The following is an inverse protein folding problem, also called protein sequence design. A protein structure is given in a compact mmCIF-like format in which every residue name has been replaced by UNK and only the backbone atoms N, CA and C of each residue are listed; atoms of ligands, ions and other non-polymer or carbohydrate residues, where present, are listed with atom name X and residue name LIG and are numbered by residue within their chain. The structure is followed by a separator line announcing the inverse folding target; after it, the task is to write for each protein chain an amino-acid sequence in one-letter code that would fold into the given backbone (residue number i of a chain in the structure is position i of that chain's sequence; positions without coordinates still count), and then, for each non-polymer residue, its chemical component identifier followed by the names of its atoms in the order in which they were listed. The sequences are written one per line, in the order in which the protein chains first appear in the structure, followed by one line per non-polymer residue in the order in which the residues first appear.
data_IF_948454579704
#
_entry.id   IF_948454579704
#
_cell.length_a   1.000
_cell.length_b   1.000
_cell.length_c   1.000
_cell.angle_alpha   90.00
_cell.angle_beta   90.00
_cell.angle_gamma   90.00
#
_symmetry.space_group_name_H-M   'P 1'
#
loop_
_entity.id
_entity.type
_entity.pdbx_description
1 polymer ?
#
# COMPACT_ATOMS: atom_id res chain seq x y z
N UNK A 1 -12.05 6.46 -2.60
CA UNK A 1 -10.34 6.77 -2.83
C UNK A 1 -10.78 7.59 -4.74
N UNK A 2 -9.94 8.88 -4.99
CA UNK A 2 -10.27 9.14 -6.08
C UNK A 2 -9.83 8.38 -6.93
N UNK A 3 -9.87 8.39 -8.51
CA UNK A 3 -9.69 7.57 -9.53
C UNK A 3 -8.15 7.86 -9.84
N UNK A 4 -7.70 9.24 -9.36
CA UNK A 4 -6.12 9.97 -10.01
C UNK A 4 -5.56 9.77 -8.65
N UNK A 5 -5.84 9.44 -7.78
CA UNK A 5 -5.16 8.98 -6.30
C UNK A 5 -5.07 7.87 -6.36
N UNK A 6 -5.77 7.24 -7.15
CA UNK A 6 -5.52 5.43 -7.42
C UNK A 6 -4.01 5.62 -8.25
N UNK A 7 -4.31 6.15 -9.51
CA UNK A 7 -3.60 6.07 -10.82
C UNK A 7 -2.23 7.01 -9.95
N UNK A 8 -2.31 7.40 -9.59
CA UNK A 8 -0.71 8.31 -8.85
C UNK A 8 0.28 7.29 -8.24
N UNK A 9 -0.93 6.67 -6.93
CA UNK A 9 -0.44 5.66 -6.20
C UNK A 9 0.22 4.78 -6.58
N UNK A 10 -0.54 3.99 -7.73
CA UNK A 10 -0.26 2.69 -8.53
C UNK A 10 1.14 3.48 -9.29
N UNK A 11 1.23 4.61 -10.04
CA UNK A 11 2.53 4.88 -10.33
C UNK A 11 3.66 4.87 -9.47
N UNK A 12 3.49 4.80 -8.46
CA UNK A 12 4.80 5.06 -7.57
C UNK A 12 5.22 3.84 -6.97
N UNK A 13 3.99 2.69 -6.82
CA UNK A 13 4.40 1.24 -6.17
C UNK A 13 4.63 0.11 -7.03
N UNK A 14 4.22 0.20 -8.28
CA UNK A 14 4.12 -0.40 -9.14
C UNK A 14 5.31 -0.78 -9.53
N UNK A 15 6.68 -0.35 -9.88
CA UNK A 15 8.24 -0.64 -10.36
C UNK A 15 8.05 -2.02 -8.86
N UNK A 16 7.80 -1.99 -7.92
CA UNK A 16 8.43 -2.72 -6.70
C UNK A 16 7.62 -3.93 -6.54
N UNK A 17 6.15 -3.64 -7.16
CA UNK A 17 5.40 -5.32 -7.00
C UNK A 17 4.90 -5.63 -8.75
N UNK A 18 5.65 -5.11 -9.90
CA UNK A 18 5.60 -5.76 -10.55
C UNK A 18 6.06 -7.05 -10.45
N UNK A 19 5.50 -8.42 -10.88
CA UNK A 19 6.13 -9.74 -11.03
C UNK A 19 6.01 -9.89 -12.66
N UNK A 20 8.19 -10.95 -13.01
CA UNK A 20 7.97 -10.86 -13.51
C UNK A 20 6.86 -12.44 -14.12
N UNK A 21 6.72 -11.86 -15.94
CA UNK A 21 5.85 -13.16 -16.85
C UNK A 21 6.42 -14.21 -16.68
N UNK A 22 5.51 -15.56 -16.56
CA UNK A 22 6.09 -16.90 -16.23
C UNK A 22 5.23 -16.96 -17.74
N UNK A 23 6.17 -17.83 -18.77
CA UNK A 23 5.38 -19.09 -19.60
C UNK A 23 4.06 -19.60 -19.49
N UNK A 24 4.19 -20.25 -18.42
CA UNK A 24 3.39 -21.35 -18.09
C UNK A 24 2.11 -20.25 -17.12
N UNK A 25 2.34 -18.99 -16.76
CA UNK A 25 1.15 -18.17 -16.08
C UNK A 25 1.16 -16.96 -16.31
N UNK A 26 -0.68 -16.19 -16.19
CA UNK A 26 -0.78 -14.89 -16.14
C UNK A 26 -0.37 -14.64 -14.74
N UNK A 27 0.28 -13.36 -14.44
CA UNK A 27 0.57 -12.95 -13.49
C UNK A 27 0.05 -11.87 -13.14
N UNK A 28 -0.74 -11.83 -11.52
CA UNK A 28 -1.57 -10.97 -11.39
C UNK A 28 -0.79 -9.39 -11.33
N UNK A 29 -1.57 -8.20 -12.16
CA UNK A 29 -1.37 -7.21 -12.50
C UNK A 29 -0.78 -6.32 -11.51
N UNK A 30 0.20 -5.61 -10.79
CA UNK A 30 0.39 -4.44 -10.07
C UNK A 30 -0.61 -4.28 -9.20
N UNK A 31 -1.96 -3.30 -10.42
CA UNK A 31 -3.13 -2.91 -10.19
C UNK A 31 -4.31 -3.60 -9.80
N UNK A 32 -3.85 -5.04 -9.50
CA UNK A 32 -5.24 -6.23 -8.59
C UNK A 32 -4.60 -6.27 -7.58
N UNK A 33 -2.96 -6.24 -7.49
CA UNK A 33 -2.49 -6.43 -6.42
C UNK A 33 -2.69 -5.07 -5.28
N UNK A 34 -2.48 -4.16 -6.04
CA UNK A 34 -2.86 -2.99 -4.97
C UNK A 34 -4.29 -2.89 -4.87
N UNK A 35 -5.20 -2.93 -5.64
CA UNK A 35 -6.77 -3.35 -5.34
C UNK A 35 -6.97 -3.95 -3.65
N UNK A 36 -6.13 -5.45 -4.15
CA UNK A 36 -6.50 -6.41 -2.96
C UNK A 36 -5.97 -5.96 -1.76
N UNK A 37 -4.64 -5.01 -1.61
CA UNK A 37 -4.33 -4.43 -0.51
C UNK A 37 -4.87 -3.04 0.02
N UNK A 38 -5.15 -2.24 -0.85
CA UNK A 38 -6.16 -1.06 -0.46
C UNK A 38 -7.68 -1.61 0.18
N UNK A 39 -8.36 -2.66 -0.39
CA UNK A 39 -9.35 -3.09 0.43
C UNK A 39 -9.08 -4.07 2.20
N UNK A 40 -7.99 -4.76 2.05
CA UNK A 40 -7.63 -5.23 3.19
C UNK A 40 -7.03 -4.20 4.23
N UNK A 41 -6.76 -2.99 3.77
CA UNK A 41 -6.23 -1.98 4.57
C UNK A 41 -7.89 -1.23 5.22
N UNK A 42 -8.96 -0.96 4.17
CA UNK A 42 -10.02 0.04 4.63
C UNK A 42 -10.83 -0.75 5.14
N UNK A 43 -10.84 -1.89 4.95
CA UNK A 43 -11.95 -3.25 5.74
C UNK A 43 -11.52 -3.40 6.82
N UNK A 44 -10.49 -3.90 7.07
CA UNK A 44 -9.61 -4.73 7.79
C UNK A 44 -10.28 -6.35 8.20
N UNK A 45 -10.85 -6.74 7.14
CA UNK A 45 -11.15 -8.12 6.72
C UNK A 45 -9.84 -8.98 6.78
N UNK A 46 -10.24 -10.53 6.89
CA UNK A 46 -9.63 -11.83 6.84
C UNK A 46 -9.00 -12.09 5.75
N UNK A 47 -7.57 -12.32 5.36
CA UNK A 47 -7.70 -12.74 4.57
C UNK A 47 -8.06 -13.74 3.65
N UNK A 48 -8.75 -15.05 4.39
CA UNK A 48 -10.00 -15.46 3.50
C UNK A 48 -11.35 -15.48 2.99
N UNK A 49 -11.47 -14.06 3.85
CA UNK A 49 -12.67 -13.18 3.17
C UNK A 49 -12.24 -12.44 1.38
N UNK A 50 -10.87 -11.88 1.78
CA UNK A 50 -10.11 -11.85 0.62
C UNK A 50 -9.97 -12.56 -0.74
N UNK A 51 -9.73 -13.88 0.14
CA UNK A 51 -9.01 -15.32 -1.00
C UNK A 51 -10.51 -15.42 -2.09
N UNK A 52 -11.81 -15.14 -1.14
CA UNK A 52 -12.82 -15.76 -2.20
C UNK A 52 -13.34 -14.60 -2.99
N UNK A 53 -13.15 -13.03 -2.46
CA UNK A 53 -13.45 -12.24 -3.22
C UNK A 53 -12.61 -11.59 -4.76
N UNK A 54 -11.51 -12.26 -4.13
CA UNK A 54 -10.19 -12.00 -5.68
C UNK A 54 -10.28 -12.87 -6.16
N UNK A 55 -10.58 -14.31 -5.42
CA UNK A 55 -10.72 -15.77 -6.56
C UNK A 55 -9.04 -16.02 -6.62
N UNK A 56 -8.75 -15.57 -5.23
CA UNK A 56 -7.21 -15.84 -5.15
C UNK A 56 -6.64 -17.09 -4.10
N UNK A 57 -5.90 -18.24 -4.31
CA UNK A 57 -5.66 -18.96 -3.00
C UNK A 57 -4.88 -17.75 -1.75
N UNK A 58 -5.48 -18.01 -0.67
CA UNK A 58 -5.00 -17.19 0.76
C UNK A 58 -3.72 -17.46 0.79
N UNK A 59 -2.69 -17.86 0.52
CA UNK A 59 -1.67 -17.87 0.49
C UNK A 59 -1.09 -16.87 -0.40
N UNK A 60 -1.98 -16.41 -1.42
CA UNK A 60 -1.28 -15.81 -2.65
C UNK A 60 -1.46 -14.53 -2.26
N UNK A 61 -2.82 -14.39 -1.69
CA UNK A 61 -3.61 -13.33 -0.93
C UNK A 61 -2.55 -12.11 0.22
N UNK A 62 -2.20 -13.17 0.89
CA UNK A 62 -1.52 -13.05 2.06
C UNK A 62 0.39 -12.11 1.67
N UNK A 63 0.56 -13.09 0.57
CA UNK A 63 1.80 -12.36 -0.31
C UNK A 63 1.60 -11.22 -0.82
N UNK A 64 0.66 -11.66 -1.46
CA UNK A 64 0.22 -9.72 -2.12
C UNK A 64 0.28 -8.62 -0.90
N UNK A 65 -0.89 -9.29 -0.11
CA UNK A 65 -0.75 -7.60 1.51
C UNK A 65 0.55 -7.31 1.46
N UNK A 66 1.29 -8.70 1.43
CA UNK A 66 2.87 -8.60 2.76
C UNK A 66 4.03 -7.83 1.67
N UNK A 67 3.83 -7.86 0.73
CA UNK A 67 4.98 -7.50 -0.35
C UNK A 67 4.10 -6.07 -0.78
N UNK A 68 3.04 -5.94 -1.31
CA UNK A 68 2.36 -4.49 -1.32
C UNK A 68 2.21 -3.66 -0.31
N UNK A 69 1.92 -3.64 0.74
CA UNK A 69 2.39 -2.79 1.94
C UNK A 69 3.78 -2.36 2.50
N UNK A 70 4.68 -3.41 2.03
CA UNK A 70 5.90 -2.93 2.28
C UNK A 70 6.29 -2.15 1.20
N UNK A 71 6.27 -2.28 0.18
CA UNK A 71 6.28 -1.31 -1.50
C UNK A 71 5.62 -0.35 -0.55
N UNK A 72 4.31 -0.10 -1.00
CA UNK A 72 3.50 1.17 0.02
C UNK A 72 4.30 2.40 0.84
N UNK A 73 5.18 1.40 2.46
CA UNK A 73 5.51 1.93 3.09
C UNK A 73 6.89 2.48 2.57
N UNK A 74 7.91 1.87 2.10
CA UNK A 74 9.37 1.80 1.34
C UNK A 74 9.17 3.34 0.83
N UNK A 75 8.11 3.58 -0.56
CA UNK A 75 7.69 4.70 -0.94
C UNK A 75 7.36 5.80 -0.56
N UNK A 76 6.27 5.78 0.12
CA UNK A 76 5.72 6.90 1.12
C UNK A 76 6.21 7.36 2.06
N UNK A 77 7.22 6.58 2.80
CA UNK A 77 7.33 7.16 4.18
C UNK A 77 8.20 7.95 3.94
N UNK A 78 9.34 8.42 3.12
CA UNK A 78 10.06 9.42 3.31
C UNK A 78 9.48 10.64 3.02
N UNK A 79 8.59 10.69 2.23
CA UNK A 79 7.68 12.11 1.76
C UNK A 79 6.60 12.47 2.73
N UNK A 80 5.84 11.67 3.26
CA UNK A 80 4.74 11.47 4.20
C UNK A 80 4.76 11.27 5.47
N UNK A 81 6.43 10.93 6.06
CA UNK A 81 5.93 10.78 7.60
C UNK A 81 7.90 10.56 7.78
N UNK A 82 8.09 12.06 6.96
CA UNK A 82 9.22 12.23 8.03
C UNK A 82 9.35 13.16 9.32
N UNK A 83 10.37 12.47 10.12
CA UNK A 83 10.01 12.14 11.51
C UNK A 83 10.69 13.78 11.91
N UNK A 84 10.59 14.84 12.45
CA UNK A 84 11.14 15.93 13.02
C UNK A 84 12.58 15.97 13.74
N UNK A 85 13.46 16.72 12.66
CA UNK A 85 14.77 16.57 13.07
C UNK A 85 15.40 17.23 14.18
N UNK A 86 14.78 18.10 14.90
CA UNK A 86 15.27 19.11 15.65
C UNK A 86 13.80 19.58 16.83
N UNK A 87 14.69 19.45 17.75
CA UNK A 87 13.74 20.27 19.37
C UNK A 87 12.72 21.18 18.65
N UNK A 88 13.17 21.97 18.00
CA UNK A 88 12.09 22.86 16.94
C UNK A 88 11.39 22.84 16.69
N UNK A 89 11.76 21.88 15.57
CA UNK A 89 10.50 21.38 14.70
C UNK A 89 9.36 20.72 15.76
N UNK A 90 9.48 19.77 16.48
CA UNK A 90 9.04 19.19 17.39
C UNK A 90 8.41 20.36 18.28
N UNK A 91 8.63 21.54 18.85
CA UNK A 91 8.05 22.24 19.05
C UNK A 91 6.50 22.88 18.15
N UNK A 92 7.63 23.50 17.40
CA UNK A 92 6.32 23.61 16.02
C UNK A 92 5.00 22.94 15.86
N UNK A 93 5.82 21.54 15.77
CA UNK A 93 4.52 20.87 15.59
C UNK A 93 3.24 20.92 16.84
N UNK A 94 3.71 20.61 17.81
CA UNK A 94 3.20 20.45 19.10
C UNK A 94 2.03 21.95 19.28
N UNK A 95 3.02 23.12 18.85
CA UNK A 95 2.23 24.03 19.06
C UNK A 95 0.94 24.36 17.87
N UNK A 96 1.44 23.56 16.73
CA UNK A 96 0.37 23.99 15.56
C UNK A 96 -0.56 22.87 15.98
N UNK A 97 -0.75 21.75 16.41
CA UNK A 97 -1.64 21.09 17.06
C UNK A 97 -2.04 21.33 18.36
N UNK A 98 -1.80 22.42 19.29
CA UNK A 98 -2.68 22.41 20.22
C UNK A 98 -3.30 24.07 19.68
N UNK A 99 -3.14 24.32 19.04
CA UNK A 99 -4.25 25.89 18.17
C UNK A 99 -5.01 25.30 17.11
N UNK A 100 -5.32 24.13 16.67
CA UNK A 100 -5.94 24.04 16.02
C UNK A 100 -7.00 23.16 16.20
#
# INVERSE_FOLDING_TARGET
MSPERYKHLLSMVAPSITKKSCQSRQTISPSERLTVTLRCLATGDSQQTQSFYFRLDRTTVCNIINETTKAIWDVLQPSYLKAPESSDEWEKIANEFENE
#
